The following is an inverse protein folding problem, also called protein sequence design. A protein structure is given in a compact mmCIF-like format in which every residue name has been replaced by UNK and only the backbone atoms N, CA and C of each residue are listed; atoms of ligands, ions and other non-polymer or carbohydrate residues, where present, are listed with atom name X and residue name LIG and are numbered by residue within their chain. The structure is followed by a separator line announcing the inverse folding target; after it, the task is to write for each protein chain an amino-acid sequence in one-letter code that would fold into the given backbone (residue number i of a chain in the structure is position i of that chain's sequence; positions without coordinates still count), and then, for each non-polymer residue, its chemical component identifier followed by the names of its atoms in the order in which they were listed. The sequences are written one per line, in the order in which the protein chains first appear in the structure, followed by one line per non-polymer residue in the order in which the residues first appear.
data_IF_331022322708
#
_entry.id   IF_331022322708
#
_cell.length_a   1.000
_cell.length_b   1.000
_cell.length_c   1.000
_cell.angle_alpha   90.00
_cell.angle_beta   90.00
_cell.angle_gamma   90.00
#
_symmetry.space_group_name_H-M   'P 1'
#
loop_
_entity.id
_entity.type
_entity.pdbx_description
1 polymer ?
#
# COMPACT_ATOMS: atom_id res chain seq x y z
N UNK A 1 -14.91 -7.75 -10.04
CA UNK A 1 -13.56 -7.75 -8.91
C UNK A 1 -13.02 -9.06 -9.31
N UNK A 2 -12.51 -8.45 -10.17
CA UNK A 2 -10.96 -9.62 -10.70
C UNK A 2 -10.09 -9.51 -9.20
N UNK A 3 -9.72 -10.98 -9.31
CA UNK A 3 -8.42 -11.18 -8.46
C UNK A 3 -7.23 -10.07 -8.55
N UNK A 4 -7.24 -10.69 -9.89
CA UNK A 4 -5.73 -9.60 -10.66
C UNK A 4 -5.91 -7.98 -10.29
N UNK A 5 -6.68 -7.27 -10.40
CA UNK A 5 -7.28 -6.00 -9.97
C UNK A 5 -6.93 -5.55 -8.70
N UNK A 6 -7.19 -6.29 -8.00
CA UNK A 6 -6.99 -5.84 -6.60
C UNK A 6 -5.04 -6.56 -5.88
N UNK A 7 -4.47 -7.85 -6.68
CA UNK A 7 -3.45 -7.50 -6.46
C UNK A 7 -2.27 -6.93 -7.44
N UNK A 8 -2.82 -5.79 -8.60
CA UNK A 8 -2.28 -4.76 -8.90
C UNK A 8 -2.64 -3.45 -7.92
N UNK A 9 -3.25 -3.46 -7.77
CA UNK A 9 -4.15 -1.88 -6.55
C UNK A 9 -2.93 -2.37 -5.27
N UNK A 10 -3.06 -3.98 -5.06
CA UNK A 10 -1.89 -4.03 -3.30
C UNK A 10 -0.30 -4.08 -4.50
N UNK A 11 0.16 -4.03 -5.29
CA UNK A 11 1.71 -3.76 -5.75
C UNK A 11 1.81 -2.47 -5.72
N UNK A 12 0.85 -1.57 -6.59
CA UNK A 12 0.82 0.00 -6.69
C UNK A 12 0.85 0.48 -5.25
N UNK A 13 0.57 0.16 -3.96
CA UNK A 13 0.28 0.73 -2.50
C UNK A 13 1.61 0.76 -1.96
N UNK A 14 2.46 -0.73 -2.50
CA UNK A 14 3.90 -1.57 -2.14
C UNK A 14 4.29 -0.44 -2.43
N UNK A 15 4.60 -0.18 -3.97
CA UNK A 15 5.74 0.87 -4.77
C UNK A 15 5.61 2.19 -4.12
N UNK A 16 4.51 2.47 -3.85
CA UNK A 16 4.35 4.29 -3.11
C UNK A 16 4.95 4.17 -1.51
N UNK A 17 4.85 3.24 -1.21
CA UNK A 17 5.63 2.95 -0.06
C UNK A 17 7.22 3.30 0.00
N UNK A 18 6.98 2.32 -0.84
CA UNK A 18 8.99 1.58 -1.27
C UNK A 18 9.81 2.76 -1.81
N UNK A 19 9.01 3.56 -2.94
CA UNK A 19 9.59 4.19 -3.81
C UNK A 19 9.42 5.90 -3.42
N UNK A 20 8.24 5.85 -2.82
CA UNK A 20 8.06 7.04 -2.34
C UNK A 20 9.06 8.07 -1.31
N UNK A 21 9.37 9.37 -1.20
CA UNK A 21 10.75 10.30 -0.51
C UNK A 21 10.40 9.74 0.91
N UNK A 22 8.82 9.79 0.99
CA UNK A 22 8.41 9.72 2.37
C UNK A 22 8.21 8.89 3.01
N UNK A 23 8.03 7.54 2.36
CA UNK A 23 8.09 6.36 3.41
C UNK A 23 6.51 5.38 3.71
N UNK A 24 5.98 6.60 3.37
CA UNK A 24 4.49 6.42 4.02
C UNK A 24 3.28 6.34 3.05
N UNK A 25 2.48 6.21 3.14
CA UNK A 25 1.17 6.24 2.37
C UNK A 25 -0.49 6.39 3.30
N UNK A 26 -1.40 7.42 3.23
CA UNK A 26 -1.71 7.58 3.60
C UNK A 26 -2.88 6.69 2.95
N UNK A 27 -3.95 6.53 3.90
CA UNK A 27 -5.16 5.46 3.41
C UNK A 27 -6.05 6.39 2.53
N UNK A 28 -6.23 7.89 2.94
CA UNK A 28 -7.25 8.64 2.16
C UNK A 28 -6.47 8.97 0.71
N UNK A 29 -5.05 8.83 1.05
CA UNK A 29 -4.15 9.00 -0.51
C UNK A 29 -4.41 8.06 -1.63
N UNK A 30 -4.51 6.43 -0.97
CA UNK A 30 -4.38 5.68 -1.43
C UNK A 30 -6.16 5.14 -1.90
N UNK A 31 -7.01 5.77 -1.46
CA UNK A 31 -8.29 5.70 -2.05
C UNK A 31 -8.58 6.29 -3.09
N UNK A 32 -8.17 7.41 -3.64
CA UNK A 32 -8.62 7.68 -4.76
C UNK A 32 -7.99 7.42 -5.95
N UNK A 33 -6.88 7.12 -6.00
CA UNK A 33 -6.27 6.87 -6.80
C UNK A 33 -6.35 5.12 -7.29
N UNK A 34 -6.84 4.30 -5.98
CA UNK A 34 -7.36 2.95 -6.03
C UNK A 34 -8.78 2.64 -7.52
N UNK A 35 -9.80 4.02 -6.89
CA UNK A 35 -10.96 4.24 -7.32
C UNK A 35 -11.16 4.72 -8.93
N UNK A 36 -9.83 4.98 -9.42
CA UNK A 36 -9.69 5.96 -10.19
C UNK A 36 -9.12 4.82 -11.37
N UNK A 37 -8.05 3.93 -11.14
CA UNK A 37 -7.30 3.61 -12.18
C UNK A 37 -7.39 1.98 -12.11
N UNK A 38 -7.91 1.34 -11.01
CA UNK A 38 -8.60 -0.31 -11.36
C UNK A 38 -10.32 -0.43 -11.63
N UNK A 39 -10.48 -1.74 -11.28
CA UNK A 39 -11.34 -2.00 -11.77
C UNK A 39 -12.58 -1.54 -10.13
N UNK A 40 -14.13 -1.21 -10.58
CA UNK A 40 -14.99 -1.09 -9.92
C UNK A 40 -15.25 -1.87 -8.87
N UNK A 41 -15.54 -1.04 -7.23
CA UNK A 41 -15.85 -2.29 -6.09
C UNK A 41 -14.16 -2.33 -5.46
N UNK A 42 -13.40 -2.37 -5.61
CA UNK A 42 -12.16 -2.16 -4.95
C UNK A 42 -11.96 -1.33 -3.57
N UNK A 43 -13.25 -0.01 -3.87
CA UNK A 43 -13.27 1.09 -2.92
C UNK A 43 -14.86 0.43 -2.55
N UNK A 44 -15.11 1.38 -1.16
CA UNK A 44 -16.50 1.34 -0.58
C UNK A 44 -16.67 2.44 0.23
N UNK A 45 -17.94 3.00 0.43
CA UNK A 45 -18.32 3.48 1.44
C UNK A 45 -18.63 3.05 2.49
N UNK A 46 -17.92 3.30 4.13
CA UNK A 46 -18.67 2.66 5.19
C UNK A 46 -19.44 3.20 5.81
N UNK A 47 -19.75 2.42 6.73
CA UNK A 47 -21.17 3.20 7.48
C UNK A 47 -21.33 4.64 7.73
N UNK A 48 -19.70 4.81 8.35
CA UNK A 48 -19.55 6.48 8.48
C UNK A 48 -19.65 7.57 7.51
N UNK A 49 -19.84 6.78 6.22
CA UNK A 49 -19.79 7.74 4.68
C UNK A 49 -18.54 8.33 4.34
N UNK A 50 -17.28 7.37 4.89
CA UNK A 50 -15.91 7.64 4.73
C UNK A 50 -15.96 6.60 3.58
N UNK A 51 -14.59 6.83 2.52
CA UNK A 51 -14.23 6.21 1.50
C UNK A 51 -13.15 5.23 1.83
N UNK A 52 -13.46 3.98 1.59
CA UNK A 52 -12.45 3.04 2.21
C UNK A 52 -12.22 2.29 1.02
N UNK A 53 -10.49 1.38 1.25
CA UNK A 53 -9.94 0.48 1.06
C UNK A 53 -10.47 -1.53 0.70
N UNK A 54 -11.10 -1.94 -0.33
CA UNK A 54 -11.91 -3.14 -0.11
C UNK A 54 -11.00 -4.59 0.78
N UNK A 55 -11.76 -5.09 1.66
CA UNK A 55 -10.89 -6.05 2.64
C UNK A 55 -9.81 -7.21 0.92
N UNK A 56 -10.19 -7.36 -0.54
CA UNK A 56 -10.08 -7.91 -1.29
C UNK A 56 -8.48 -7.16 -1.49
N UNK A 57 -8.68 -6.26 -1.28
CA UNK A 57 -6.84 -4.90 -1.54
C UNK A 57 -6.08 -5.04 -0.72
N UNK A 58 -6.42 -5.10 0.44
CA UNK A 58 -5.85 -5.27 1.41
C UNK A 58 -5.84 -6.55 2.54
N UNK A 59 -6.34 -7.31 1.98
CA UNK A 59 -5.60 -8.54 1.99
C UNK A 59 -4.47 -9.31 1.13
N UNK A 60 -4.42 -8.82 -0.24
CA UNK A 60 -3.44 -8.79 -1.21
C UNK A 60 -2.15 -8.51 -0.47
N UNK A 61 -2.25 -7.32 -0.30
CA UNK A 61 -1.81 -5.77 -0.14
C UNK A 61 -0.81 -6.84 1.31
N UNK A 62 -1.23 -7.35 2.28
CA UNK A 62 -0.87 -8.23 3.34
C UNK A 62 0.59 -8.90 2.97
N UNK A 63 -0.02 -9.93 1.93
CA UNK A 63 0.14 -11.07 1.54
C UNK A 63 1.41 -10.62 1.05
N UNK A 64 1.91 -9.42 0.06
CA UNK A 64 3.36 -8.94 -0.62
C UNK A 64 3.73 -8.47 -0.07
N UNK A 65 3.44 -7.48 1.08
CA UNK A 65 4.33 -6.58 2.09
C UNK A 65 4.91 -7.39 3.47
N UNK A 66 3.91 -8.54 3.84
CA UNK A 66 4.78 -8.96 4.90
C UNK A 66 4.99 -8.40 6.10
N UNK A 67 6.09 -8.16 6.83
CA UNK A 67 6.26 -7.24 7.80
C UNK A 67 7.37 -6.07 7.13
N UNK A 68 7.47 -5.92 5.65
CA UNK A 68 8.41 -4.88 5.39
C UNK A 68 7.60 -3.58 5.39
N UNK A 69 6.22 -3.45 5.65
CA UNK A 69 5.41 -1.99 6.11
C UNK A 69 4.37 -2.64 7.70
N UNK A 70 4.29 -0.82 7.97
CA UNK A 70 3.97 -1.01 9.29
C UNK A 70 2.78 -0.45 9.63
N UNK A 71 1.31 -0.53 9.82
CA UNK A 71 0.20 0.02 9.77
C UNK A 71 0.33 0.99 10.65
N UNK A 72 0.23 2.39 11.18
CA UNK A 72 0.13 3.78 11.96
C UNK A 72 -1.30 3.60 12.29
N UNK A 73 -1.79 3.73 13.42
CA UNK A 73 -3.09 3.90 13.77
C UNK A 73 -3.54 5.30 14.08
N UNK A 74 -2.44 6.07 14.66
CA UNK A 74 -2.56 7.54 14.63
C UNK A 74 -3.43 8.37 13.75
N UNK A 75 -2.36 8.20 12.65
CA UNK A 75 -2.73 9.20 11.01
C UNK A 75 -3.09 8.07 9.66
N UNK A 76 -3.36 6.47 10.12
CA UNK A 76 -3.96 5.66 9.34
C UNK A 76 -3.55 5.68 8.16
N UNK A 77 -2.11 5.10 8.37
CA UNK A 77 -1.73 4.64 7.18
C UNK A 77 -0.45 3.90 7.37
N UNK A 78 0.25 3.64 5.75
CA UNK A 78 1.18 2.35 6.38
C UNK A 78 2.64 3.33 5.91
N UNK A 79 3.44 2.87 6.60
CA UNK A 79 4.98 2.87 6.14
C UNK A 79 6.38 2.17 6.54
N UNK A 80 7.40 2.12 6.31
CA UNK A 80 8.52 1.54 6.34
C UNK A 80 8.93 1.32 7.93
N UNK A 81 9.24 0.19 8.62
CA UNK A 81 9.05 0.09 9.70
C UNK A 81 10.39 1.45 10.50
N UNK A 82 11.32 1.64 9.96
CA UNK A 82 12.88 2.72 10.14
C UNK A 82 11.89 3.85 10.11
N UNK A 83 10.83 4.23 9.42
CA UNK A 83 10.43 5.71 9.34
C UNK A 83 9.54 5.90 10.20
N UNK A 84 8.71 4.80 11.17
CA UNK A 84 7.87 4.82 11.85
C UNK A 84 8.95 5.08 13.59
N UNK A 85 10.10 4.67 13.44
CA UNK A 85 11.44 4.65 14.24
C UNK A 85 12.30 6.12 13.87
N UNK A 86 11.71 7.01 14.36
CA UNK A 86 13.00 8.36 14.70
C UNK A 86 14.01 7.94 15.16
N UNK A 87 15.47 8.55 15.26
CA UNK A 87 16.55 8.17 15.74
C UNK A 87 15.98 8.42 17.07
N UNK A 88 15.33 8.50 17.91
CA UNK A 88 15.52 8.43 19.06
C UNK A 88 14.63 7.12 19.83
N UNK A 89 13.88 6.22 19.11
CA UNK A 89 12.84 5.49 19.65
C UNK A 89 13.34 3.56 19.17
N UNK A 90 14.63 3.51 19.58
CA UNK A 90 15.13 1.96 19.49
C UNK A 90 14.60 1.05 20.26
N UNK A 91 13.32 0.21 19.69
CA UNK A 91 12.66 -0.50 20.13
C UNK A 91 12.98 -2.00 19.59
N UNK A 92 13.88 -2.48 20.37
CA UNK A 92 14.89 -3.56 20.08
C UNK A 92 14.45 -5.30 18.88
N UNK A 93 15.06 -6.12 18.55
CA UNK A 93 14.71 -6.71 17.53
C UNK A 93 13.26 -7.99 17.25
N UNK A 94 12.32 -7.41 17.19
CA UNK A 94 11.31 -8.19 16.60
C UNK A 94 11.16 -9.08 15.63
N UNK A 95 11.63 -10.05 15.60
CA UNK A 95 11.71 -11.24 14.64
C UNK A 95 12.30 -10.81 13.32
N UNK A 96 13.78 -10.83 13.47
CA UNK A 96 14.61 -10.86 12.00
C UNK A 96 13.79 -12.16 11.61
N UNK A 97 13.64 -12.39 10.43
CA UNK A 97 13.70 -13.58 9.46
C UNK A 97 14.29 -13.17 8.65
N UNK A 98 15.27 -13.84 8.24
CA UNK A 98 16.11 -13.11 7.64
C UNK A 98 15.35 -12.68 5.85
N UNK A 99 15.83 -11.46 5.24
CA UNK A 99 15.56 -11.61 3.70
C UNK A 99 15.72 -12.35 2.86
N UNK A 100 14.58 -12.95 1.62
CA UNK A 100 15.24 -13.25 0.63
C UNK A 100 14.86 -12.43 -0.93
N UNK A 101 15.42 -12.08 -1.13
CA UNK A 101 15.89 -10.77 -2.59
C UNK A 101 14.20 -11.17 -2.99
N UNK A 102 13.28 -10.23 -3.12
CA UNK A 102 12.61 -9.82 -4.43
C UNK A 102 13.09 -9.36 -5.34
N UNK A 103 13.41 -9.58 -6.18
CA UNK A 103 13.55 -9.01 -7.53
C UNK A 103 12.52 -8.48 -8.05
N UNK A 104 12.18 -6.72 -8.12
CA UNK A 104 11.69 -6.10 -8.73
C UNK A 104 11.61 -6.65 -10.17
N UNK A 105 10.49 -7.22 -10.77
CA UNK A 105 10.68 -7.81 -12.15
C UNK A 105 9.48 -6.97 -12.56
N UNK A 106 9.33 -6.01 -13.42
CA UNK A 106 8.23 -5.19 -14.41
C UNK A 106 7.07 -5.79 -14.26
N UNK A 107 6.22 -5.03 -13.72
CA UNK A 107 4.94 -4.57 -14.16
C UNK A 107 4.39 -3.50 -15.30
N UNK A 108 3.90 -3.74 -16.07
CA UNK A 108 4.15 -2.44 -17.16
C UNK A 108 2.80 -1.00 -16.46
N UNK A 109 3.47 0.09 -17.03
CA UNK A 109 2.82 1.24 -17.59
C UNK A 109 1.79 0.87 -17.89
N UNK A 110 0.71 1.42 -17.10
CA UNK A 110 -0.35 2.22 -18.03
C UNK A 110 -0.47 3.22 -17.10
N UNK A 111 -1.03 4.30 -17.63
CA UNK A 111 -1.22 5.28 -19.49
C UNK A 111 -1.18 6.73 -19.12
N UNK A 112 -0.29 7.37 -19.56
CA UNK A 112 0.06 8.47 -20.30
C UNK A 112 -1.09 8.70 -20.87
N UNK A 113 -2.47 8.85 -21.01
CA UNK A 113 -3.20 9.77 -22.24
C UNK A 113 -3.22 11.22 -21.66
N UNK A 114 -2.79 12.29 -22.08
CA UNK A 114 -3.46 13.27 -21.70
C UNK A 114 -3.92 14.05 -23.44
N UNK A 115 -4.98 14.34 -23.10
CA UNK A 115 -5.85 14.42 -23.89
C UNK A 115 -5.42 16.32 -24.57
N UNK A 116 -4.72 16.49 -25.77
CA UNK A 116 -4.94 17.78 -26.47
C UNK A 116 -4.17 17.72 -27.58
#
# INVERSE_FOLDING_TARGET
MSATDAQAAAAWMLQQITESRAHELYQSDAVDPIAKNFDDGLTYTNDNGNSAIHKTVLKAFKEISGDTVVWNNVWKGWSLPTHLTGPGHATGPGRTRRMVKVTLSAYLLVGMVVDV
#
